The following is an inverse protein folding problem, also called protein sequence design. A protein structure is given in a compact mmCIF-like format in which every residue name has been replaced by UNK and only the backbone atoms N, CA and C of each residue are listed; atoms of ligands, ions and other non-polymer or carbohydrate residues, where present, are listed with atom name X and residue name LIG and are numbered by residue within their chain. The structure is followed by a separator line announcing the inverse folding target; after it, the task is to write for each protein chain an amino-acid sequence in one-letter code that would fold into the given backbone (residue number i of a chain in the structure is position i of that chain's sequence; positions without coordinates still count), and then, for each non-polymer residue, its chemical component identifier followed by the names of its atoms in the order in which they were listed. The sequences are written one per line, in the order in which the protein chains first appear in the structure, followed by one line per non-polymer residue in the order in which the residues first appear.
data_IF_433083108831
#
_entry.id   IF_433083108831
#
_cell.length_a   1.000
_cell.length_b   1.000
_cell.length_c   1.000
_cell.angle_alpha   90.00
_cell.angle_beta   90.00
_cell.angle_gamma   90.00
#
_symmetry.space_group_name_H-M   'P 1'
#
loop_
_entity.id
_entity.type
_entity.pdbx_description
1 polymer ?
#
# COMPACT_ATOMS: atom_id res chain seq x y z
N UNK A 1 -6.43 5.55 4.48
CA UNK A 1 -5.82 6.05 5.32
C UNK A 1 -4.41 4.85 5.26
N UNK A 2 -3.40 6.20 5.09
CA UNK A 2 -2.16 5.31 5.22
C UNK A 2 -1.34 5.87 6.73
N UNK A 3 -1.15 5.05 7.53
CA UNK A 3 -0.37 5.28 8.64
C UNK A 3 0.83 4.97 8.68
N UNK A 4 2.03 6.20 8.45
CA UNK A 4 3.05 6.20 8.29
C UNK A 4 3.52 5.87 9.60
N UNK A 5 4.77 6.07 9.25
CA UNK A 5 5.91 5.34 10.29
C UNK A 5 6.68 6.67 10.29
N UNK A 6 6.37 7.79 11.41
CA UNK A 6 7.42 8.56 11.95
C UNK A 6 9.08 7.90 12.04
N UNK A 7 9.89 8.70 11.39
CA UNK A 7 11.35 8.26 11.32
C UNK A 7 12.11 7.90 12.86
N UNK A 8 11.55 6.60 13.46
CA UNK A 8 12.10 5.62 14.33
C UNK A 8 12.12 4.52 14.20
N UNK A 9 13.31 4.07 13.24
CA UNK A 9 13.59 2.26 12.82
C UNK A 9 13.57 1.81 14.41
N UNK A 10 13.63 1.89 15.63
CA UNK A 10 13.54 1.33 16.96
C UNK A 10 12.85 0.65 17.66
N UNK A 11 10.88 1.23 17.18
CA UNK A 11 10.08 0.75 18.15
C UNK A 11 9.15 -0.22 16.74
N UNK A 12 9.15 -0.45 15.91
CA UNK A 12 8.51 -0.61 14.60
C UNK A 12 7.66 -2.08 15.74
N UNK A 13 7.67 -2.93 16.22
CA UNK A 13 7.27 -3.86 16.49
C UNK A 13 6.17 -3.58 17.79
N UNK A 14 6.29 -2.22 18.40
CA UNK A 14 5.58 -1.45 19.17
C UNK A 14 4.65 -0.92 18.36
N UNK A 15 4.72 -0.36 17.43
CA UNK A 15 3.53 0.40 16.29
C UNK A 15 2.85 -0.70 15.49
N UNK A 16 3.63 -1.78 15.60
CA UNK A 16 2.57 -2.57 14.28
C UNK A 16 1.47 -3.03 14.42
N UNK A 17 0.78 -3.59 15.30
CA UNK A 17 -0.21 -3.92 15.87
C UNK A 17 -1.44 -2.64 15.48
N UNK A 18 -1.14 -1.94 16.43
CA UNK A 18 -1.62 -0.34 16.10
C UNK A 18 -1.98 0.24 14.58
N UNK A 19 -0.88 -0.11 13.76
CA UNK A 19 -0.81 -0.16 12.28
C UNK A 19 -1.74 -0.91 11.32
N UNK A 20 -1.66 -2.27 11.52
CA UNK A 20 -2.54 -3.28 11.62
C UNK A 20 -4.19 -3.33 11.95
N UNK A 21 -4.29 -2.44 12.68
CA UNK A 21 -5.71 -2.45 13.58
C UNK A 21 -6.26 -1.38 12.34
N UNK A 22 -5.66 -0.46 12.41
CA UNK A 22 -5.81 0.78 11.15
C UNK A 22 -6.34 0.55 9.78
N UNK A 23 -5.16 -0.50 9.17
CA UNK A 23 -5.21 -0.58 7.99
C UNK A 23 -6.59 -1.77 8.04
N UNK A 24 -6.90 -2.49 8.67
CA UNK A 24 -8.46 -3.47 9.05
C UNK A 24 -9.56 -3.11 8.74
N UNK A 25 -9.64 -1.48 9.84
CA UNK A 25 -10.50 -0.50 9.81
C UNK A 25 -10.96 0.28 9.16
N UNK A 26 -9.75 0.36 7.62
CA UNK A 26 -10.10 1.55 6.93
C UNK A 26 -10.90 1.58 6.16
N UNK A 27 -12.02 1.94 6.09
CA UNK A 27 -13.25 2.54 4.65
C UNK A 27 -12.31 2.52 2.94
N UNK A 28 -12.72 1.47 2.37
CA UNK A 28 -12.40 1.48 1.16
C UNK A 28 -13.62 1.79 0.54
N UNK A 29 -13.38 3.20 -0.53
CA UNK A 29 -14.91 3.67 -1.13
C UNK A 29 -15.03 2.69 -2.98
N UNK A 30 -13.81 1.96 -3.03
CA UNK A 30 -14.09 0.74 -3.96
C UNK A 30 -14.77 -0.29 -3.63
N UNK A 31 -14.87 -0.77 -2.47
CA UNK A 31 -15.36 -1.77 -2.17
C UNK A 31 -16.41 -1.89 -0.91
N UNK A 32 -16.88 -0.10 -0.72
CA UNK A 32 -17.83 0.30 -0.05
C UNK A 32 -18.08 -0.48 1.35
N UNK A 33 -16.79 -1.12 1.89
CA UNK A 33 -16.34 -2.05 3.24
C UNK A 33 -14.91 -1.59 3.65
N UNK A 34 -14.95 -2.11 5.11
CA UNK A 34 -13.49 -2.04 5.84
C UNK A 34 -12.98 -3.65 5.32
N UNK A 35 -12.06 -3.67 5.41
CA UNK A 35 -11.41 -5.50 5.18
C UNK A 35 -11.67 -6.37 6.40
N UNK A 36 -11.87 -5.66 7.71
CA UNK A 36 -12.40 -6.29 8.76
C UNK A 36 -13.51 -6.76 8.76
N UNK A 37 -14.43 -5.83 8.40
CA UNK A 37 -16.15 -6.38 7.93
C UNK A 37 -16.45 -7.27 7.10
N UNK A 38 -15.47 -7.47 5.63
CA UNK A 38 -15.31 -8.60 4.79
C UNK A 38 -15.33 -10.09 5.60
N UNK A 39 -13.87 -9.75 6.27
CA UNK A 39 -13.79 -10.90 7.35
C UNK A 39 -14.43 -11.44 8.25
N UNK A 40 -15.16 -10.64 9.15
CA UNK A 40 -15.94 -10.80 10.13
C UNK A 40 -17.85 -10.76 10.44
N UNK A 41 -17.72 -9.60 8.58
CA UNK A 41 -19.44 -9.33 8.66
C UNK A 41 -20.05 -8.61 9.49
N UNK A 42 -18.82 -7.93 10.00
CA UNK A 42 -19.79 -6.56 11.08
C UNK A 42 -18.33 -5.61 10.84
N UNK A 43 -18.80 -4.40 11.51
CA UNK A 43 -18.02 -3.40 11.62
C UNK A 43 -17.27 -3.49 12.76
N UNK A 44 -15.97 -3.19 13.26
CA UNK A 44 -15.24 -3.41 14.32
C UNK A 44 -15.37 -1.47 15.02
N UNK A 45 -16.05 -2.33 16.39
CA UNK A 45 -15.76 -0.91 17.32
C UNK A 45 -13.90 -0.81 17.67
N UNK A 46 -13.62 0.56 17.43
CA UNK A 46 -12.19 0.96 18.11
C UNK A 46 -12.88 2.41 18.82
N UNK A 47 -11.66 2.15 19.83
CA UNK A 47 -11.55 3.42 20.70
C UNK A 47 -11.60 4.72 19.85
N UNK A 48 -12.19 5.71 20.72
CA UNK A 48 -12.27 7.23 20.14
C UNK A 48 -10.92 7.93 19.67
N UNK A 49 -10.22 7.26 20.47
CA UNK A 49 -8.70 8.33 20.41
C UNK A 49 -8.17 7.62 18.85
N UNK A 50 -8.27 7.14 18.33
CA UNK A 50 -8.42 6.59 16.90
C UNK A 50 -8.72 8.02 15.79
N UNK A 51 -9.57 8.51 16.20
CA UNK A 51 -10.20 9.65 15.39
C UNK A 51 -10.18 11.01 16.24
N UNK A 52 -10.40 11.39 17.19
CA UNK A 52 -10.42 12.48 17.86
C UNK A 52 -9.38 12.27 18.88
N UNK A 53 -9.29 13.96 19.35
CA UNK A 53 -7.99 14.70 20.08
C UNK A 53 -8.65 14.51 21.70
N UNK A 54 -8.98 13.33 22.48
CA UNK A 54 -9.18 13.83 23.67
C UNK A 54 -8.00 13.78 24.82
N UNK A 55 -8.00 15.58 25.28
CA UNK A 55 -7.29 15.89 26.33
C UNK A 55 -7.15 15.32 27.99
N UNK A 56 -8.15 14.85 28.01
CA UNK A 56 -8.86 14.52 29.14
C UNK A 56 -8.57 13.62 30.31
N UNK A 57 -7.14 13.75 30.88
CA UNK A 57 -7.03 13.11 32.32
C UNK A 57 -7.39 12.07 32.94
N UNK A 58 -6.63 11.32 33.42
CA UNK A 58 -5.82 10.12 35.08
C UNK A 58 -6.00 8.60 34.50
N UNK A 59 -5.77 8.15 35.90
CA UNK A 59 -4.29 8.00 36.04
C UNK A 59 -3.41 6.81 35.39
N UNK A 60 -3.04 7.03 34.85
CA UNK A 60 -2.12 5.88 33.33
C UNK A 60 -1.19 5.31 33.89
N UNK A 61 -1.26 4.13 33.64
CA UNK A 61 -0.31 3.17 33.51
C UNK A 61 0.98 4.06 32.68
N UNK A 62 1.82 3.22 33.00
CA UNK A 62 3.21 3.92 31.95
C UNK A 62 2.76 3.25 30.62
N UNK A 63 2.40 2.20 30.23
CA UNK A 63 1.82 1.78 29.12
C UNK A 63 0.41 2.67 28.36
N UNK A 64 -0.39 3.01 28.81
CA UNK A 64 -1.50 3.84 28.20
C UNK A 64 -0.67 4.94 27.73
N UNK A 65 -0.14 5.70 28.37
CA UNK A 65 0.56 6.95 27.55
C UNK A 65 1.27 6.86 26.12
N UNK A 66 2.10 5.49 26.64
CA UNK A 66 2.95 4.83 25.52
C UNK A 66 1.95 5.08 24.08
N UNK A 67 0.65 4.34 24.27
CA UNK A 67 -0.22 3.93 23.50
C UNK A 67 -0.89 5.20 22.82
N UNK A 68 -1.51 5.54 23.71
CA UNK A 68 -2.02 7.07 23.50
C UNK A 68 -0.82 7.80 22.26
N UNK A 69 0.51 7.99 22.79
CA UNK A 69 1.51 8.92 22.23
C UNK A 69 1.65 7.88 20.60
N UNK A 70 1.69 6.48 20.59
CA UNK A 70 1.80 5.97 19.22
C UNK A 70 0.34 6.19 18.32
N UNK A 71 -0.86 5.70 18.87
CA UNK A 71 -2.49 6.58 18.25
C UNK A 71 -2.11 7.88 17.69
N UNK A 72 -1.38 8.64 18.81
CA UNK A 72 -1.60 10.09 18.20
C UNK A 72 -0.03 10.41 16.57
N UNK A 73 0.77 9.91 17.01
CA UNK A 73 1.97 9.57 15.85
C UNK A 73 1.14 9.04 14.33
N UNK A 74 0.24 8.08 14.63
CA UNK A 74 -0.12 7.02 13.60
C UNK A 74 -1.02 8.02 12.27
N UNK A 75 -1.73 8.82 12.95
CA UNK A 75 -2.64 9.34 12.38
C UNK A 75 -2.63 9.10 11.11
N UNK A 76 -3.96 8.76 10.86
CA UNK A 76 -3.75 8.33 9.12
C UNK A 76 -3.69 9.79 8.13
N UNK A 77 -2.99 9.63 7.06
CA UNK A 77 -3.04 11.05 6.00
C UNK A 77 -3.89 10.24 4.81
N UNK A 78 -4.46 11.12 4.38
CA UNK A 78 -4.88 11.02 3.17
C UNK A 78 -3.86 10.55 1.93
N UNK A 79 -4.13 9.61 1.40
CA UNK A 79 -3.42 8.95 0.11
C UNK A 79 -3.28 9.69 -1.18
N UNK A 80 -2.23 10.34 -1.45
CA UNK A 80 -2.54 10.94 -2.47
C UNK A 80 -1.62 10.32 -3.54
N UNK A 81 -2.90 9.40 -4.58
CA UNK A 81 -2.22 9.01 -5.87
C UNK A 81 -0.81 9.55 -6.85
N UNK A 82 0.01 9.05 -6.67
CA UNK A 82 1.24 9.74 -7.46
C UNK A 82 1.34 9.11 -9.01
N UNK A 83 0.71 8.52 -9.07
CA UNK A 83 0.47 7.56 -10.30
C UNK A 83 -0.47 7.47 -11.69
N UNK A 84 0.51 8.60 -12.30
CA UNK A 84 -0.77 8.45 -13.40
C UNK A 84 -0.49 7.29 -14.64
N UNK A 85 -1.32 6.76 -14.97
CA UNK A 85 -1.64 5.21 -15.43
C UNK A 85 -1.04 5.28 -17.19
N UNK A 86 -0.12 6.02 -17.71
CA UNK A 86 0.87 6.15 -18.96
C UNK A 86 1.63 5.59 -19.07
N UNK A 87 1.72 4.06 -19.35
CA UNK A 87 2.62 3.54 -19.83
C UNK A 87 3.51 4.08 -21.20
N UNK A 88 4.74 3.92 -20.66
CA UNK A 88 5.81 4.77 -22.00
C UNK A 88 5.84 3.70 -23.35
N UNK A 89 5.23 4.17 -24.10
CA UNK A 89 5.77 3.56 -25.56
C UNK A 89 6.25 4.13 -26.62
N UNK A 90 7.26 3.83 -26.99
CA UNK A 90 8.44 4.44 -28.26
C UNK A 90 7.60 4.20 -29.72
N UNK A 91 7.67 5.37 -30.20
CA UNK A 91 7.12 5.60 -31.86
C UNK A 91 7.37 4.11 -32.35
N UNK A 92 8.67 3.94 -32.65
CA UNK A 92 9.16 3.26 -33.72
C UNK A 92 8.71 1.78 -33.42
N UNK A 93 7.81 1.02 -32.12
CA UNK A 93 7.32 0.15 -31.66
C UNK A 93 6.37 0.05 -33.01
N UNK A 94 5.38 0.99 -33.38
CA UNK A 94 4.64 1.10 -34.33
C UNK A 94 4.81 -0.07 -35.31
N UNK A 95 6.26 0.54 -36.20
CA UNK A 95 6.47 0.30 -37.62
C UNK A 95 8.09 -1.16 -37.25
N UNK A 96 7.81 -1.34 -36.17
CA UNK A 96 9.03 -2.24 -35.62
C UNK A 96 8.59 -3.42 -36.18
N UNK A 97 9.85 -4.14 -37.03
CA UNK A 97 8.95 -5.72 -37.93
C UNK A 97 9.53 -6.74 -36.78
N UNK A 98 10.19 -6.80 -35.91
CA UNK A 98 10.83 -7.33 -34.77
C UNK A 98 10.74 -6.96 -33.90
N UNK A 99 11.06 -7.78 -32.47
CA UNK A 99 10.69 -7.42 -31.05
C UNK A 99 11.61 -8.23 -30.10
N UNK A 100 11.89 -7.85 -29.13
CA UNK A 100 12.60 -8.40 -27.98
C UNK A 100 11.46 -8.65 -26.96
N UNK A 101 11.34 -10.18 -26.15
CA UNK A 101 10.27 -10.44 -24.93
C UNK A 101 11.28 -10.66 -23.74
N UNK A 102 10.43 -9.89 -23.01
CA UNK A 102 11.41 -9.62 -21.58
C UNK A 102 10.78 -10.96 -21.21
N UNK A 103 11.53 -11.75 -20.18
CA UNK A 103 11.13 -13.09 -19.55
C UNK A 103 10.88 -12.76 -18.19
N UNK A 104 9.81 -12.55 -16.92
CA UNK A 104 9.62 -12.02 -16.28
C UNK A 104 9.84 -13.04 -15.13
N UNK A 105 10.48 -14.41 -14.76
CA UNK A 105 10.09 -14.91 -14.22
C UNK A 105 11.79 -15.43 -13.58
N UNK A 106 12.08 -16.36 -12.79
CA UNK A 106 13.43 -16.88 -11.78
C UNK A 106 13.68 -16.86 -12.97
N UNK A 107 15.39 -16.43 -13.07
CA UNK A 107 16.65 -16.66 -14.12
C UNK A 107 17.51 -16.91 -13.66
N UNK A 108 18.49 -17.67 -14.13
CA UNK A 108 20.00 -17.83 -13.95
C UNK A 108 21.01 -16.84 -13.80
N UNK A 109 22.05 -17.15 -12.74
CA UNK A 109 22.98 -15.57 -13.32
C UNK A 109 23.60 -15.96 -14.73
N UNK A 110 23.90 -14.52 -14.96
CA UNK A 110 24.13 -14.19 -16.57
C UNK A 110 23.36 -14.69 -17.50
N UNK A 111 21.95 -14.99 -17.07
CA UNK A 111 20.85 -15.10 -18.47
C UNK A 111 20.47 -13.83 -18.81
N UNK A 112 20.34 -13.79 -20.34
CA UNK A 112 19.88 -12.92 -20.79
C UNK A 112 18.26 -12.61 -20.53
N UNK A 113 18.06 -11.11 -20.14
CA UNK A 113 16.83 -10.61 -19.45
C UNK A 113 15.25 -11.18 -20.87
N UNK A 114 15.83 -10.82 -22.28
CA UNK A 114 15.26 -10.35 -22.94
C UNK A 114 15.48 -11.58 -24.03
N UNK A 115 13.92 -12.37 -24.71
CA UNK A 115 14.80 -13.69 -25.61
C UNK A 115 13.82 -13.18 -26.87
N UNK A 116 14.79 -13.53 -28.74
CA UNK A 116 13.96 -12.86 -29.75
C UNK A 116 15.56 -12.72 -30.50
N UNK A 117 15.32 -12.32 -31.33
CA UNK A 117 14.11 -11.57 -32.02
C UNK A 117 13.09 -12.05 -31.89
N UNK A 118 11.78 -11.51 -32.22
CA UNK A 118 10.46 -12.06 -32.44
C UNK A 118 9.88 -11.36 -33.78
N UNK A 119 9.16 -12.18 -34.93
CA UNK A 119 8.29 -11.40 -36.02
C UNK A 119 7.17 -11.09 -34.96
N UNK A 120 7.01 -9.91 -35.50
CA UNK A 120 5.56 -9.20 -35.20
C UNK A 120 4.47 -9.40 -36.22
N UNK A 121 3.39 -10.74 -35.51
CA UNK A 121 2.23 -10.80 -36.43
C UNK A 121 0.93 -10.19 -36.69
N UNK A 122 0.59 -9.38 -35.50
CA UNK A 122 -0.39 -8.39 -35.19
C UNK A 122 0.10 -7.24 -34.10
N UNK A 123 -0.51 -6.15 -34.42
CA UNK A 123 -0.25 -5.10 -33.81
C UNK A 123 -2.13 -4.34 -32.69
N UNK A 124 -1.82 -4.24 -31.81
CA UNK A 124 -3.38 -4.25 -30.54
C UNK A 124 -3.02 -2.81 -30.31
N UNK A 125 -4.18 -1.87 -30.23
CA UNK A 125 -3.51 -0.61 -29.18
C UNK A 125 -3.31 -1.07 -27.65
N UNK A 126 -2.71 -0.36 -27.02
CA UNK A 126 -2.30 -0.87 -25.65
C UNK A 126 -2.93 -0.36 -24.86
N UNK A 127 -3.76 -0.96 -23.98
CA UNK A 127 -4.89 -0.77 -23.07
C UNK A 127 -4.37 -1.12 -21.87
#
# INVERSE_FOLDING_TARGET
LMCRLGAARQNWCEELPVILLGLRSAFKPDINATPAELVYGTTIRLPGEFFTDSRDTSPSSTYIDKLRSIFHKLRPVETAWHTKDKPFTHSALESSPFVYLRFDGVRQPLQRPYTGPYKVVKRTPKT
#
